data_IF_671036417185
#
_entry.id   IF_671036417185
#
_cell.length_a   1.000
_cell.length_b   1.000
_cell.length_c   1.000
_cell.angle_alpha   90.00
_cell.angle_beta   90.00
_cell.angle_gamma   90.00
#
_symmetry.space_group_name_H-M   'P 1'
#
loop_
_entity.id
_entity.type
_entity.pdbx_description
1 polymer ?
#
# COMPACT_ATOMS: atom_id res chain seq x y z
N UNK A 1 9.32 -0.60 -23.11
CA UNK A 1 8.94 -0.05 -23.63
C UNK A 1 7.74 -1.01 -24.51
N UNK A 2 8.26 -1.98 -24.95
CA UNK A 2 7.91 -2.82 -25.95
C UNK A 2 6.58 -3.80 -25.04
N UNK A 3 7.28 -4.15 -23.81
CA UNK A 3 6.00 -4.59 -23.09
C UNK A 3 5.20 -4.12 -22.92
N UNK A 4 5.32 -2.22 -22.65
CA UNK A 4 4.08 -1.72 -22.23
C UNK A 4 3.01 -1.97 -23.56
N UNK A 5 3.78 -1.17 -24.99
CA UNK A 5 3.28 -1.37 -26.09
C UNK A 5 2.07 -2.67 -26.42
N UNK A 6 2.45 -3.69 -26.40
CA UNK A 6 2.00 -5.04 -26.13
C UNK A 6 1.16 -5.35 -25.45
N UNK A 7 0.96 -4.33 -23.92
CA UNK A 7 0.09 -4.58 -23.00
C UNK A 7 -1.14 -3.81 -23.45
N UNK A 8 -0.88 -2.49 -23.63
CA UNK A 8 -1.82 -1.22 -24.15
C UNK A 8 -2.54 -2.12 -25.75
N UNK A 9 -1.89 -2.99 -26.84
CA UNK A 9 -2.86 -3.52 -27.65
C UNK A 9 -3.58 -4.75 -27.40
N UNK A 10 -3.09 -4.97 -26.05
CA UNK A 10 -3.87 -6.64 -25.42
C UNK A 10 -5.22 -5.91 -24.64
N UNK A 11 -4.86 -4.80 -23.50
CA UNK A 11 -5.88 -3.71 -23.32
C UNK A 11 -6.51 -3.38 -24.54
N UNK A 12 -6.21 -3.11 -25.25
CA UNK A 12 -7.54 -1.86 -26.38
C UNK A 12 -8.48 -3.32 -27.51
N UNK A 13 -7.88 -4.67 -27.20
CA UNK A 13 -8.38 -5.82 -27.68
C UNK A 13 -9.41 -6.64 -27.01
N UNK A 14 -9.39 -5.95 -25.43
CA UNK A 14 -10.28 -6.82 -24.86
C UNK A 14 -11.63 -5.78 -24.52
N UNK A 15 -12.60 -6.85 -24.72
CA UNK A 15 -13.93 -6.45 -23.83
C UNK A 15 -14.89 -6.98 -22.70
N UNK A 16 -15.62 -6.50 -21.88
CA UNK A 16 -16.45 -7.12 -21.00
C UNK A 16 -17.95 -7.16 -21.37
N UNK A 17 -18.43 -7.81 -20.90
CA UNK A 17 -20.04 -7.69 -20.97
C UNK A 17 -20.81 -7.73 -19.75
N UNK A 18 -21.62 -6.97 -19.48
CA UNK A 18 -22.40 -6.84 -18.15
C UNK A 18 -24.19 -6.39 -18.35
N UNK A 19 -24.72 -6.70 -17.01
CA UNK A 19 -26.45 -6.65 -17.14
C UNK A 19 -27.01 -5.47 -16.34
N UNK A 20 -27.14 -4.72 -17.59
CA UNK A 20 -27.84 -3.33 -16.65
C UNK A 20 -29.48 -3.62 -16.30
N UNK A 21 -29.93 -3.49 -15.07
CA UNK A 21 -31.34 -3.40 -14.85
C UNK A 21 -32.13 -2.10 -15.51
N UNK A 22 -33.07 -1.90 -16.32
CA UNK A 22 -33.89 -0.47 -16.88
C UNK A 22 -35.49 -0.84 -16.28
N UNK A 23 -35.83 -0.01 -16.70
CA UNK A 23 -37.65 0.23 -16.53
C UNK A 23 -37.67 -0.67 -17.14
N UNK A 24 -37.70 -1.50 -18.48
CA UNK A 24 -38.42 -2.44 -19.45
C UNK A 24 -37.22 -4.15 -19.61
N UNK A 25 -37.06 -4.06 -18.46
CA UNK A 25 -36.19 -5.49 -18.53
C UNK A 25 -34.35 -5.18 -18.28
N UNK A 26 -34.07 -6.02 -18.68
CA UNK A 26 -32.37 -6.14 -18.49
C UNK A 26 -31.52 -6.20 -19.81
N UNK A 27 -30.96 -4.64 -19.93
CA UNK A 27 -29.75 -4.00 -20.86
C UNK A 27 -28.64 -5.52 -20.88
N UNK A 28 -28.34 -6.25 -22.11
CA UNK A 28 -26.81 -6.63 -22.17
C UNK A 28 -25.76 -5.64 -22.32
N UNK A 29 -25.30 -5.09 -21.88
CA UNK A 29 -24.22 -4.35 -22.14
C UNK A 29 -22.84 -4.62 -22.64
N UNK A 30 -22.34 -4.80 -23.58
CA UNK A 30 -20.37 -5.13 -23.76
C UNK A 30 -20.03 -3.59 -24.12
N UNK A 31 -18.92 -3.54 -23.44
CA UNK A 31 -17.90 -2.50 -23.75
C UNK A 31 -16.23 -2.83 -23.89
N UNK A 32 -15.56 -2.20 -23.92
CA UNK A 32 -14.43 -2.09 -24.18
C UNK A 32 -13.78 -1.36 -22.93
N UNK A 33 -12.27 -1.79 -22.87
CA UNK A 33 -11.15 -1.39 -21.54
C UNK A 33 -10.75 -0.07 -21.86
N UNK A 34 -10.35 -0.14 -22.67
CA UNK A 34 -9.90 1.25 -23.49
C UNK A 34 -10.70 1.66 -24.45
N UNK A 35 -10.66 3.04 -24.74
CA UNK A 35 -11.68 3.60 -26.25
C UNK A 35 -10.67 3.80 -27.14
N UNK A 36 -9.40 4.46 -26.84
CA UNK A 36 -8.09 5.10 -27.47
C UNK A 36 -6.74 4.32 -27.02
N UNK A 37 -5.94 4.12 -27.71
CA UNK A 37 -4.44 3.97 -27.90
C UNK A 37 -3.39 4.66 -28.48
N UNK A 38 -2.19 5.21 -27.81
CA UNK A 38 -1.47 6.28 -28.71
C UNK A 38 -0.11 5.90 -27.84
N UNK A 39 0.91 5.70 -29.20
CA UNK A 39 2.49 5.12 -28.87
C UNK A 39 3.55 6.62 -29.53
N UNK A 40 4.16 7.36 -28.29
CA UNK A 40 5.00 7.66 -28.92
C UNK A 40 6.34 7.87 -28.44
N UNK A 41 7.02 6.92 -30.08
CA UNK A 41 8.06 6.51 -29.96
C UNK A 41 9.42 7.30 -29.38
N UNK A 42 9.29 9.06 -29.93
CA UNK A 42 10.37 9.64 -29.63
C UNK A 42 10.33 9.86 -28.12
N UNK A 43 9.31 9.97 -27.37
CA UNK A 43 9.65 9.89 -25.41
C UNK A 43 9.10 8.63 -25.09
N UNK A 44 9.21 7.93 -25.49
CA UNK A 44 9.44 6.23 -25.19
C UNK A 44 7.75 6.73 -24.45
N UNK A 45 6.34 7.40 -24.88
CA UNK A 45 5.44 7.78 -23.71
C UNK A 45 4.00 6.81 -24.22
N UNK A 46 3.14 6.19 -23.64
CA UNK A 46 2.17 5.41 -23.74
C UNK A 46 0.84 6.40 -23.32
N UNK A 47 -0.20 6.36 -24.60
CA UNK A 47 -1.04 6.93 -23.64
C UNK A 47 -2.26 6.35 -24.32
N UNK A 48 -3.59 6.53 -23.23
CA UNK A 48 -4.76 5.18 -23.53
C UNK A 48 -5.90 6.50 -22.84
N UNK A 49 -6.79 5.91 -23.96
CA UNK A 49 -8.14 6.42 -22.86
C UNK A 49 -9.45 5.60 -22.45
N UNK A 50 -9.95 5.73 -20.89
CA UNK A 50 -10.43 4.52 -20.57
C UNK A 50 -11.69 4.69 -20.93
N UNK A 51 -12.91 3.67 -21.71
CA UNK A 51 -14.11 3.64 -22.07
C UNK A 51 -15.13 4.38 -20.57
N UNK A 52 -16.18 5.37 -21.33
CA UNK A 52 -16.79 5.96 -20.05
C UNK A 52 -17.35 4.76 -18.81
N UNK A 53 -17.87 3.91 -19.20
CA UNK A 53 -18.33 2.89 -19.15
C UNK A 53 -17.31 2.18 -17.46
N UNK A 54 -16.05 2.45 -17.36
CA UNK A 54 -14.73 1.67 -16.79
C UNK A 54 -14.71 2.91 -16.02
N UNK A 55 -15.07 4.36 -16.02
CA UNK A 55 -14.21 5.70 -15.32
C UNK A 55 -14.88 5.17 -14.33
N UNK A 56 -16.30 4.92 -13.85
CA UNK A 56 -16.41 4.75 -12.70
C UNK A 56 -16.08 3.82 -11.05
N UNK A 57 -15.72 2.71 -12.02
CA UNK A 57 -14.85 1.52 -11.74
C UNK A 57 -13.26 1.93 -11.43
N UNK A 58 -12.62 2.52 -11.73
CA UNK A 58 -11.58 2.79 -11.40
C UNK A 58 -11.55 3.95 -10.47
N UNK A 59 -11.91 4.89 -10.61
CA UNK A 59 -12.19 6.11 -9.20
C UNK A 59 -12.73 5.42 -8.00
N UNK A 60 -13.54 4.35 -7.95
CA UNK A 60 -14.08 3.47 -6.93
C UNK A 60 -12.62 2.73 -6.61
N UNK A 61 -11.85 1.84 -7.23
CA UNK A 61 -10.42 1.58 -7.21
C UNK A 61 -9.08 2.48 -6.31
N UNK A 62 -9.34 3.57 -6.99
CA UNK A 62 -8.38 4.36 -6.31
C UNK A 62 -8.76 4.80 -5.28
N UNK A 63 -9.99 5.13 -4.60
CA UNK A 63 -10.37 4.94 -3.54
C UNK A 63 -9.91 4.03 -1.82
N UNK A 64 -10.04 3.02 -2.76
CA UNK A 64 -9.87 1.54 -1.88
C UNK A 64 -8.26 0.83 -2.14
N UNK A 65 -7.42 0.73 -3.04
CA UNK A 65 -6.05 0.48 -3.08
C UNK A 65 -4.87 1.91 -3.03
N UNK A 66 -4.46 1.18 -1.88
CA UNK A 66 -3.33 2.13 -1.94
C UNK A 66 -2.46 1.73 -2.69
N UNK A 67 -1.37 3.01 -2.91
CA UNK A 67 0.01 2.81 -3.57
C UNK A 67 0.99 1.72 -3.12
N UNK A 68 0.79 1.51 -1.79
CA UNK A 68 1.29 0.29 -0.83
C UNK A 68 1.33 -0.89 -1.61
N UNK A 69 -0.01 -1.30 -1.81
CA UNK A 69 -0.60 -2.39 -2.24
C UNK A 69 -0.45 -2.61 -3.18
N UNK A 70 -0.52 -1.99 -4.51
CA UNK A 70 0.10 -1.62 -5.33
C UNK A 70 1.64 -2.10 -5.79
N UNK A 71 2.43 -1.99 -4.42
CA UNK A 71 4.09 -2.35 -4.95
C UNK A 71 4.17 -3.81 -4.21
N UNK A 72 3.18 -4.58 -3.90
CA UNK A 72 2.87 -5.84 -3.08
C UNK A 72 3.02 -6.70 -4.46
N UNK A 73 2.23 -6.29 -5.45
CA UNK A 73 1.30 -6.85 -6.30
C UNK A 73 1.84 -6.83 -7.67
N UNK A 74 2.61 -5.53 -7.70
CA UNK A 74 4.24 -5.04 -8.57
C UNK A 74 5.22 -6.47 -9.02
N UNK A 75 5.27 -7.64 -7.80
CA UNK A 75 6.37 -8.37 -8.16
C UNK A 75 5.75 -9.78 -8.64
N UNK A 76 4.40 -9.72 -8.73
CA UNK A 76 3.48 -10.92 -8.76
C UNK A 76 3.60 -11.17 -9.71
N UNK A 77 4.17 -12.32 -10.74
CA UNK A 77 4.01 -13.08 -12.04
C UNK A 77 2.90 -13.44 -12.59
N UNK A 78 2.00 -14.15 -11.46
CA UNK A 78 1.40 -15.00 -11.71
C UNK A 78 -0.79 -14.50 -11.28
N UNK A 79 -1.24 -14.11 -12.52
CA UNK A 79 -2.39 -13.73 -12.16
C UNK A 79 -3.34 -14.05 -11.12
N UNK A 80 -2.74 -15.39 -11.31
CA UNK A 80 -3.98 -15.70 -9.61
C UNK A 80 -3.22 -15.64 -8.32
N UNK A 81 -1.61 -15.37 -8.40
CA UNK A 81 -1.18 -15.16 -7.13
C UNK A 81 -2.05 -13.41 -6.90
N UNK A 82 -2.02 -12.57 -7.60
CA UNK A 82 -2.30 -11.44 -7.75
C UNK A 82 -3.67 -11.31 -6.96
N UNK A 83 -4.80 -12.46 -7.49
CA UNK A 83 -6.09 -12.24 -7.32
C UNK A 83 -5.98 -12.54 -5.56
N UNK A 84 -5.48 -13.52 -5.76
CA UNK A 84 -5.19 -14.16 -3.96
C UNK A 84 -4.55 -13.31 -3.41
N UNK A 85 -3.79 -12.83 -3.58
CA UNK A 85 -3.25 -11.69 -2.61
C UNK A 85 -4.75 -10.60 -2.23
N UNK A 86 -5.27 -9.99 -3.32
CA UNK A 86 -6.19 -9.29 -3.28
C UNK A 86 -7.52 -9.87 -2.46
N UNK A 87 -7.96 -11.05 -2.65
CA UNK A 87 -8.86 -11.62 -1.76
C UNK A 87 -8.20 -12.01 -0.22
N UNK A 88 -7.17 -11.81 0.09
CA UNK A 88 -6.69 -11.88 1.47
C UNK A 88 -6.50 -10.35 2.17
N UNK A 89 -6.27 -9.90 1.12
CA UNK A 89 -5.93 -8.73 1.63
C UNK A 89 -7.34 -7.80 2.50
N UNK A 90 -8.06 -8.00 1.67
CA UNK A 90 -9.37 -7.66 2.14
C UNK A 90 -9.86 -8.18 3.52
N UNK A 91 -9.20 -9.64 4.35
CA UNK A 91 -9.50 -10.19 5.62
C UNK A 91 -8.05 -9.68 6.31
N UNK A 92 -7.75 -8.60 5.87
CA UNK A 92 -6.53 -7.92 6.93
C UNK A 92 -6.39 -7.70 8.12
N UNK A 93 -7.38 -7.45 8.49
CA UNK A 93 -7.72 -6.88 10.53
C UNK A 93 -7.75 -8.23 11.06
N UNK A 94 -8.83 -9.17 10.10
CA UNK A 94 -9.13 -10.30 11.08
C UNK A 94 -7.47 -11.22 10.85
N UNK A 95 -6.85 -11.50 9.65
CA UNK A 95 -5.78 -12.01 9.52
C UNK A 95 -6.29 -13.67 9.13
N UNK A 96 -6.92 -13.79 8.75
CA UNK A 96 -7.66 -15.01 8.22
C UNK A 96 -8.97 -15.07 7.29
N UNK A 97 -9.91 -15.67 6.09
CA UNK A 97 -10.66 -15.92 5.29
C UNK A 97 -11.73 -17.15 6.40
N UNK A 98 -13.24 -16.40 5.97
CA UNK A 98 -14.27 -18.09 6.17
C UNK A 98 -13.63 -19.04 5.38
N UNK A 99 -14.54 -20.15 5.40
CA UNK A 99 -14.51 -20.70 4.36
C UNK A 99 -14.83 -20.51 2.81
N UNK A 100 -14.30 -20.92 1.90
CA UNK A 100 -14.90 -20.05 1.16
C UNK A 100 -15.09 -21.97 -0.47
N UNK A 101 -16.41 -21.57 -0.76
CA UNK A 101 -16.40 -22.84 -1.41
C UNK A 101 -15.51 -23.15 -2.60
N UNK A 102 -15.45 -23.96 -3.06
CA UNK A 102 -14.85 -24.35 -4.12
C UNK A 102 -14.81 -23.84 -5.53
N UNK A 103 -16.29 -23.60 -5.95
CA UNK A 103 -16.52 -22.94 -7.04
C UNK A 103 -16.55 -21.49 -6.33
N UNK A 104 -16.93 -20.64 -5.84
CA UNK A 104 -16.59 -19.16 -5.61
C UNK A 104 -15.18 -18.97 -5.78
N UNK A 105 -14.34 -19.89 -4.62
CA UNK A 105 -12.89 -19.17 -5.08
C UNK A 105 -12.41 -19.07 -6.22
N UNK A 106 -12.92 -20.27 -7.10
CA UNK A 106 -12.02 -20.55 -8.82
C UNK A 106 -12.78 -19.23 -9.50
N UNK A 107 -14.07 -18.63 -9.28
CA UNK A 107 -14.43 -18.06 -9.58
C UNK A 107 -14.13 -16.57 -8.94
N UNK A 108 -13.37 -16.22 -7.83
CA UNK A 108 -12.67 -15.59 -7.25
C UNK A 108 -11.22 -15.20 -8.12
N UNK A 109 -10.98 -16.28 -8.23
CA UNK A 109 -9.25 -16.23 -8.70
C UNK A 109 -9.19 -16.29 -10.43
N UNK A 110 -10.30 -16.13 -11.14
CA UNK A 110 -10.79 -15.79 -12.57
C UNK A 110 -10.82 -17.42 -12.92
N UNK A 111 -10.57 -18.35 -12.13
CA UNK A 111 -9.99 -19.51 -13.29
C UNK A 111 -11.59 -20.16 -13.85
N UNK A 112 -11.25 -20.14 -15.02
CA UNK A 112 -12.53 -20.51 -15.91
C UNK A 112 -13.26 -21.89 -15.78
N UNK A 113 -14.31 -22.52 -15.64
CA UNK A 113 -15.19 -23.63 -15.20
C UNK A 113 -14.40 -24.55 -15.85
N UNK A 114 -13.81 -24.88 -17.31
CA UNK A 114 -13.40 -25.81 -17.74
C UNK A 114 -11.83 -25.85 -17.51
N UNK A 115 -10.99 -25.08 -16.87
CA UNK A 115 -9.32 -24.85 -16.34
C UNK A 115 -9.55 -25.88 -15.10
N UNK A 116 -8.02 -27.06 -15.12
CA UNK A 116 -7.93 -27.23 -14.12
C UNK A 116 -8.85 -28.14 -13.33
N UNK A 117 -9.67 -28.67 -13.84
CA UNK A 117 -11.19 -29.44 -13.26
C UNK A 117 -10.60 -30.44 -12.38
N UNK A 118 -9.10 -31.28 -12.64
CA UNK A 118 -8.31 -31.97 -11.47
C UNK A 118 -7.80 -31.15 -10.47
N UNK A 119 -8.38 -31.91 -9.48
CA UNK A 119 -8.22 -31.31 -7.94
C UNK A 119 -6.43 -31.02 -7.53
N UNK A 120 -5.65 -32.32 -8.26
CA UNK A 120 -4.40 -31.93 -8.24
C UNK A 120 -3.43 -30.50 -9.04
N UNK A 121 -4.35 -30.99 -10.49
CA UNK A 121 -4.03 -29.63 -11.10
C UNK A 121 -4.06 -28.38 -10.87
N UNK A 122 -5.28 -28.14 -10.52
CA UNK A 122 -5.84 -26.67 -9.88
C UNK A 122 -5.30 -26.29 -8.35
N UNK A 123 -4.47 -27.12 -7.68
CA UNK A 123 -3.67 -26.60 -6.70
C UNK A 123 -2.14 -27.05 -7.00
N UNK A 124 -1.66 -27.65 -7.94
CA UNK A 124 -0.19 -27.30 -8.67
C UNK A 124 -0.16 -25.98 -9.64
N UNK A 125 -0.98 -25.93 -9.84
CA UNK A 125 -1.00 -24.69 -11.58
C UNK A 125 -1.35 -23.08 -10.69
N UNK A 126 -2.41 -23.03 -9.71
CA UNK A 126 -2.78 -21.83 -8.99
C UNK A 126 -2.95 -22.46 -7.93
N UNK A 127 -3.01 -22.74 -7.15
CA UNK A 127 -3.10 -22.51 -5.54
C UNK A 127 -1.68 -22.43 -4.54
N UNK A 128 -0.80 -23.57 -5.57
CA UNK A 128 0.69 -23.66 -4.75
C UNK A 128 2.04 -22.34 -5.30
N UNK A 129 1.35 -21.99 -7.09
CA UNK A 129 2.23 -20.79 -7.56
C UNK A 129 1.20 -20.12 -7.19
N UNK A 130 0.54 -19.42 -6.45
CA UNK A 130 0.03 -18.31 -6.26
C UNK A 130 0.42 -18.16 -4.55
N UNK A 131 0.85 -18.82 -3.62
CA UNK A 131 1.05 -18.54 -2.36
C UNK A 131 2.28 -18.92 -1.81
N UNK A 132 3.17 -19.62 -3.10
CA UNK A 132 4.75 -19.25 -3.31
C UNK A 132 5.12 -17.81 -3.70
N UNK A 133 4.66 -17.27 -4.28
CA UNK A 133 4.71 -16.17 -5.23
C UNK A 133 4.32 -14.94 -3.64
N UNK A 134 3.21 -15.18 -3.27
CA UNK A 134 2.52 -14.16 -1.96
C UNK A 134 3.76 -14.39 -1.03
N UNK A 135 3.83 -15.26 -0.32
CA UNK A 135 4.87 -15.80 0.84
C UNK A 135 6.44 -15.24 0.18
N UNK A 136 6.68 -15.13 -0.90
CA UNK A 136 8.02 -14.92 -1.67
C UNK A 136 8.02 -13.15 -1.96
N UNK A 137 7.67 -12.61 -2.73
CA UNK A 137 7.16 -11.53 -2.91
C UNK A 137 6.36 -10.38 -2.53
N UNK A 138 5.22 -10.65 -1.15
CA UNK A 138 4.68 -9.80 -0.91
C UNK A 138 4.89 -9.69 0.68
N UNK A 139 4.34 -8.69 1.44
CA UNK A 139 4.56 -7.95 3.13
C UNK A 139 3.59 -9.25 4.01
N UNK A 140 2.60 -10.39 3.05
CA UNK A 140 2.70 -11.23 4.29
C UNK A 140 3.31 -12.59 3.73
N UNK A 141 2.98 -13.65 4.47
CA UNK A 141 3.17 -15.01 4.91
C UNK A 141 1.32 -15.72 4.83
N UNK A 142 1.21 -16.24 4.05
CA UNK A 142 0.12 -16.96 4.06
C UNK A 142 0.37 -18.46 3.72
N UNK A 143 -0.95 -19.02 4.62
CA UNK A 143 -1.02 -21.01 4.65
C UNK A 143 -2.30 -20.68 4.31
N UNK A 144 -2.82 -22.16 3.79
CA UNK A 144 -4.07 -22.66 3.51
C UNK A 144 -4.98 -23.79 4.14
N UNK A 145 -5.87 -24.02 4.76
CA UNK A 145 -6.57 -25.43 5.07
C UNK A 145 -7.51 -26.18 3.81
N UNK A 146 -7.62 -27.32 3.51
CA UNK A 146 -8.27 -27.52 2.88
C UNK A 146 -9.22 -28.35 3.69
N UNK A 147 -10.56 -27.54 3.06
CA UNK A 147 -11.92 -28.35 3.89
C UNK A 147 -12.39 -29.68 3.11
N UNK A 148 -13.04 -30.84 3.64
CA UNK A 148 -13.59 -32.05 2.68
C UNK A 148 -14.88 -32.17 3.52
N UNK A 149 -15.93 -32.78 2.40
CA UNK A 149 -16.96 -33.46 2.91
C UNK A 149 -16.59 -35.35 2.08
N UNK A 150 -16.37 -36.28 3.17
CA UNK A 150 -16.18 -37.10 2.48
C UNK A 150 -14.25 -37.61 1.68
N UNK A 151 -14.77 -37.88 0.46
CA UNK A 151 -13.48 -37.31 -0.59
C UNK A 151 -13.32 -36.43 -1.36
N UNK A 152 -14.38 -35.69 -1.03
CA UNK A 152 -14.65 -34.38 -1.76
C UNK A 152 -14.26 -32.86 -1.08
N UNK A 153 -13.32 -32.24 -1.69
CA UNK A 153 -12.89 -31.22 -0.97
C UNK A 153 -13.96 -30.23 -1.24
N UNK A 154 -14.83 -29.32 -0.53
CA UNK A 154 -15.58 -28.52 -0.55
C UNK A 154 -15.38 -27.27 -1.07
N UNK A 155 -13.82 -26.78 0.03
CA UNK A 155 -13.94 -25.27 0.14
C UNK A 155 -12.08 -25.34 0.89
N UNK A 156 -11.94 -23.90 0.52
CA UNK A 156 -10.72 -23.65 1.18
C UNK A 156 -10.59 -22.60 2.53
N UNK A 157 -10.12 -22.56 2.95
CA UNK A 157 -9.40 -21.34 4.37
C UNK A 157 -8.02 -20.89 4.27
N UNK A 158 -7.36 -19.78 4.35
CA UNK A 158 -6.69 -19.38 4.14
C UNK A 158 -6.24 -18.50 6.21
N UNK A 159 -4.81 -18.73 6.26
CA UNK A 159 -4.51 -18.05 7.20
C UNK A 159 -3.45 -17.24 7.18
N UNK A 160 -3.08 -16.06 7.87
CA UNK A 160 -1.82 -14.81 7.12
C UNK A 160 -1.62 -14.40 8.27
N UNK A 161 -0.11 -13.67 8.04
CA UNK A 161 0.23 -12.63 9.15
C UNK A 161 1.12 -11.80 8.00
N UNK A 162 1.03 -10.61 8.66
CA UNK A 162 2.23 -9.45 8.15
C UNK A 162 3.41 -10.19 8.45
N UNK A 163 4.60 -10.26 7.70
CA UNK A 163 6.05 -10.21 7.89
C UNK A 163 6.65 -8.81 8.16
N UNK A 164 7.50 -9.22 9.34
CA UNK A 164 7.99 -7.88 10.16
C UNK A 164 8.48 -7.30 8.71
N UNK A 165 8.50 -6.23 8.30
CA UNK A 165 9.08 -5.54 7.42
C UNK A 165 10.55 -5.03 8.17
N UNK A 166 11.82 -5.21 7.43
CA UNK A 166 13.14 -5.49 7.55
C UNK A 166 13.24 -3.83 8.14
N UNK A 167 13.18 -3.43 9.35
CA UNK A 167 13.77 -2.40 10.15
C UNK A 167 14.77 -1.85 8.67
N UNK A 168 13.82 -0.85 7.63
CA UNK A 168 14.98 -0.09 7.35
C UNK A 168 16.36 0.48 7.29
N UNK A 169 17.49 -0.92 7.60
CA UNK A 169 18.48 -0.08 8.03
C UNK A 169 18.75 1.13 7.16
N UNK A 170 18.64 1.99 7.58
CA UNK A 170 19.21 3.42 6.92
C UNK A 170 20.16 2.80 7.13
N UNK A 171 21.56 2.83 6.10
CA UNK A 171 22.54 2.81 6.15
C UNK A 171 22.93 4.17 6.84
N UNK A 172 23.29 4.18 7.80
CA UNK A 172 23.26 5.61 8.65
C UNK A 172 24.73 6.54 8.43
N UNK A 173 24.61 7.01 8.29
CA UNK A 173 26.35 7.98 7.97
C UNK A 173 26.92 8.18 9.76
N UNK A 174 27.78 7.18 9.92
CA UNK A 174 28.16 7.44 11.03
C UNK A 174 28.41 8.35 11.72
N UNK A 175 28.70 9.80 10.91
CA UNK A 175 28.50 11.59 11.30
C UNK A 175 27.26 12.25 11.21
N UNK A 176 26.51 11.80 10.94
CA UNK A 176 25.34 12.18 11.16
C UNK A 176 24.15 12.06 12.19
N UNK A 177 24.33 12.62 13.67
CA UNK A 177 23.33 12.21 14.53
C UNK A 177 22.29 12.07 14.13
N UNK A 178 21.10 11.11 14.24
CA UNK A 178 19.85 10.82 14.20
C UNK A 178 18.72 11.79 15.30
N UNK A 179 18.65 13.29 14.50
CA UNK A 179 17.57 13.47 15.41
C UNK A 179 16.43 13.75 15.09
N UNK A 180 15.62 12.60 15.45
CA UNK A 180 14.30 12.13 15.66
C UNK A 180 14.64 11.57 17.42
N UNK A 181 14.61 12.22 17.99
CA UNK A 181 14.85 12.36 19.70
C UNK A 181 12.87 13.05 19.65
N UNK A 182 11.99 11.90 19.70
CA UNK A 182 10.76 12.49 20.30
C UNK A 182 11.11 13.03 21.60
N UNK A 183 11.10 14.17 21.87
CA UNK A 183 10.99 15.18 23.29
C UNK A 183 9.59 14.69 23.54
N UNK A 184 9.21 14.49 24.68
CA UNK A 184 7.74 14.76 25.42
C UNK A 184 7.44 16.55 25.61
N UNK A 185 5.90 16.68 25.27
CA UNK A 185 5.76 18.08 25.82
C UNK A 185 5.78 18.53 27.20
N UNK A 186 6.02 18.17 28.31
CA UNK A 186 6.56 18.28 29.30
C UNK A 186 8.61 18.82 29.34
N UNK A 187 8.97 18.00 28.76
CA UNK A 187 10.64 18.35 28.39
C UNK A 187 10.69 19.76 27.63
N UNK A 188 9.69 19.82 26.43
CA UNK A 188 10.18 20.83 25.31
C UNK A 188 10.16 22.13 26.20
N UNK A 189 8.56 22.38 26.89
CA UNK A 189 8.27 22.95 28.13
C UNK A 189 9.32 23.52 28.87
N UNK A 190 9.99 22.50 29.33
CA UNK A 190 11.48 22.81 30.26
C UNK A 190 12.47 23.46 29.99
N UNK A 191 13.02 22.28 28.05
CA UNK A 191 14.26 23.25 27.98
C UNK A 191 13.61 24.35 27.93
N UNK A 192 12.70 24.78 26.82
CA UNK A 192 12.75 25.81 26.23
C UNK A 192 12.28 27.26 27.18
N UNK A 193 12.01 26.92 28.34
CA UNK A 193 12.18 27.86 29.33
C UNK A 193 13.41 28.15 29.98
N UNK A 194 14.25 26.90 29.94
CA UNK A 194 16.15 27.16 30.18
C UNK A 194 16.40 28.04 29.33
N UNK A 195 16.45 27.77 28.03
CA UNK A 195 16.96 28.50 26.63
C UNK A 195 16.73 29.64 26.84
N UNK A 196 15.10 29.95 27.33
CA UNK A 196 14.75 31.65 26.82
C UNK A 196 15.68 32.70 28.00
N UNK A 197 16.39 32.24 28.84
CA UNK A 197 17.27 33.27 29.46
C UNK A 197 18.53 33.05 29.44
N UNK A 198 19.14 32.31 28.28
CA UNK A 198 20.46 32.17 28.19
C UNK A 198 20.63 33.09 26.82
N UNK A 199 22.09 34.03 26.97
CA UNK A 199 22.63 34.86 26.30
C UNK A 199 22.75 34.84 24.48
N UNK A 200 22.91 33.20 24.88
CA UNK A 200 22.70 32.50 23.09
C UNK A 200 21.72 32.77 22.42
N UNK A 201 20.39 32.88 23.23
CA UNK A 201 19.08 33.04 22.27
C UNK A 201 18.78 34.53 22.23
N UNK A 202 19.46 35.13 22.58
CA UNK A 202 18.95 36.83 22.36
C UNK A 202 18.40 37.00 21.04
N UNK A 203 19.49 36.13 19.95
CA UNK A 203 19.26 36.85 18.27
C UNK A 203 17.95 36.38 18.19
N UNK A 204 16.72 35.48 18.53
CA UNK A 204 15.96 34.62 18.24
C UNK A 204 15.18 35.60 18.97
N UNK A 205 15.11 36.14 19.85
CA UNK A 205 14.11 37.23 20.91
C UNK A 205 13.59 38.56 20.19
N UNK A 206 12.63 38.53 20.70
CA UNK A 206 11.76 40.08 19.69
C UNK A 206 11.94 40.80 20.78
N UNK A 207 11.88 41.91 20.79
CA UNK A 207 12.59 42.96 21.41
C UNK A 207 11.96 43.25 22.63
N UNK A 208 10.25 43.31 22.98
CA UNK A 208 9.67 43.89 23.45
C UNK A 208 9.04 42.59 24.58
N UNK A 209 9.38 40.93 23.88
CA UNK A 209 8.68 39.95 24.91
C UNK A 209 9.42 39.94 26.06
N UNK A 210 7.87 39.13 26.96
CA UNK A 210 8.70 38.46 28.13
C UNK A 210 9.43 36.91 28.18
N UNK A 211 10.32 36.58 29.02
CA UNK A 211 10.94 35.11 29.17
C UNK A 211 9.99 34.34 28.73
N UNK A 212 9.16 34.24 29.34
CA UNK A 212 7.82 33.58 29.42
C UNK A 212 7.09 33.30 28.07
N UNK A 213 7.21 34.69 27.58
CA UNK A 213 6.66 34.20 26.00
C UNK A 213 7.49 33.96 25.07
N UNK A 214 8.67 33.86 25.15
CA UNK A 214 9.49 33.28 24.75
C UNK A 214 10.18 31.91 24.57
N UNK A 215 9.91 31.92 25.81
CA UNK A 215 9.86 30.22 25.76
C UNK A 215 8.93 29.92 25.66
N UNK A 216 7.42 30.31 25.54
CA UNK A 216 6.25 29.38 24.33
C UNK A 216 7.14 29.28 23.21
N UNK A 217 7.67 30.66 22.45
CA UNK A 217 8.04 30.61 21.56
C UNK A 217 9.00 29.38 20.93
N UNK A 218 10.29 29.23 21.88
CA UNK A 218 11.27 28.33 21.69
C UNK A 218 10.54 26.65 21.61
N UNK A 219 9.50 26.11 22.60
CA UNK A 219 8.94 25.15 22.33
C UNK A 219 8.09 24.92 21.08
N UNK A 220 7.56 26.01 20.58
CA UNK A 220 7.38 25.77 19.38
C UNK A 220 8.40 25.75 18.36
N UNK A 221 9.43 26.37 18.20
CA UNK A 221 10.48 26.20 17.65
C UNK A 221 10.99 24.78 17.53
N UNK A 222 10.87 24.25 18.26
CA UNK A 222 11.74 22.77 18.65
C UNK A 222 10.66 21.98 18.10
N UNK A 223 9.50 22.03 17.70
CA UNK A 223 8.70 21.33 17.04
C UNK A 223 9.19 21.09 15.16
N UNK A 224 9.38 22.07 14.54
CA UNK A 224 10.10 22.27 13.72
C UNK A 224 11.91 21.84 13.14
N UNK A 225 11.90 20.64 12.75
CA UNK A 225 12.92 19.65 11.97
C UNK A 225 14.29 20.40 11.98
N UNK A 226 13.81 21.68 11.22
CA UNK A 226 15.16 22.89 10.63
C UNK A 226 15.78 23.94 12.12
N UNK A 227 15.00 24.20 12.50
CA UNK A 227 14.95 24.92 14.37
C UNK A 227 15.37 24.22 15.10
N UNK A 228 15.01 22.76 14.96
CA UNK A 228 15.70 21.81 15.94
C UNK A 228 17.00 21.44 15.74
N UNK A 229 17.53 21.40 14.85
CA UNK A 229 18.90 21.57 14.53
C UNK A 229 19.47 22.93 14.61
N UNK A 230 19.04 23.70 14.24
CA UNK A 230 20.02 25.17 14.72
C UNK A 230 19.67 25.37 16.22
N UNK A 231 18.65 25.16 16.77
CA UNK A 231 19.07 25.00 18.40
C UNK A 231 19.28 24.08 19.15
N UNK A 232 19.52 22.68 18.48
CA UNK A 232 20.53 22.07 19.10
C UNK A 232 21.64 22.08 20.07
N UNK A 233 22.70 22.76 19.65
CA UNK A 233 23.64 23.12 20.61
C UNK A 233 23.74 23.74 21.63
N UNK A 234 22.67 24.94 21.47
CA UNK A 234 22.04 25.21 22.52
C UNK A 234 21.13 24.29 24.23
N UNK A 235 20.53 23.83 23.13
CA UNK A 235 19.81 22.26 23.78
C UNK A 235 20.24 21.52 25.03
N UNK A 236 21.66 20.99 24.21
CA UNK A 236 23.12 20.28 24.90
C UNK A 236 23.43 21.34 26.00
N UNK A 237 23.73 22.45 25.83
CA UNK A 237 24.12 23.15 26.91
C UNK A 237 23.29 23.60 27.84
N UNK A 238 22.26 23.48 27.73
CA UNK A 238 20.89 23.40 28.56
C UNK A 238 20.73 21.88 29.39
N UNK A 239 21.29 21.23 29.02
CA UNK A 239 21.40 19.74 30.04
C UNK A 239 20.55 18.93 28.94
N UNK A 240 19.74 18.87 27.89
CA UNK A 240 19.57 17.74 27.38
C UNK A 240 20.76 16.90 26.72
N UNK A 241 19.71 15.66 27.77
CA UNK A 241 20.68 14.73 26.48
C UNK A 241 19.56 13.58 26.11
N UNK A 242 19.77 13.08 25.01
CA UNK A 242 19.64 12.13 24.21
C UNK A 242 18.36 10.54 24.56
#
# INVERSE_FOLDING_TARGET
YETLKDACKSLFSRQFSYQEPRERGIAHKTTRWVSDIAYIDNSATIEFTFAPAVLPLITYLEQHLTSYELKQVANLTSGYAIRLYELLIAWRSTGKTPIIDLSEFRSKLGVGDEKYQRMGQFKEKVLHIAIEQINKHTDITATYEQHKQGRTITGFSFKFKQKSQPKIEVKRDPNTPDFFIKMTDAQRHLFANKMSEMPEMGKYSQGTESYQQFAIRIADMLLEPEKFRELYPILEKSGFQP
#
